data_IF_342912800041
#
_entry.id   IF_342912800041
#
_cell.length_a   1.000
_cell.length_b   1.000
_cell.length_c   1.000
_cell.angle_alpha   90.00
_cell.angle_beta   90.00
_cell.angle_gamma   90.00
#
_symmetry.space_group_name_H-M   'P 1'
#
loop_
_entity.id
_entity.type
_entity.pdbx_description
1 polymer ?
#
# COMPACT_ATOMS: atom_id res chain seq x y z
N UNK A 1 -10.92 14.44 25.59
CA UNK A 1 -10.13 14.69 23.92
C UNK A 1 -10.31 13.83 22.94
N UNK A 2 -10.81 14.30 22.25
CA UNK A 2 -10.19 13.61 20.81
C UNK A 2 -9.00 13.70 20.77
N UNK A 3 -8.35 12.14 20.46
CA UNK A 3 -7.21 11.40 19.90
C UNK A 3 -7.09 12.05 18.69
N UNK A 4 -6.01 12.52 18.35
CA UNK A 4 -6.17 13.31 16.91
C UNK A 4 -5.61 11.65 15.86
N UNK A 5 -6.45 11.71 14.80
CA UNK A 5 -6.46 10.42 13.99
C UNK A 5 -4.95 10.10 13.25
N UNK A 6 -4.12 9.53 13.64
CA UNK A 6 -2.88 9.10 12.50
C UNK A 6 -3.16 8.40 11.59
N UNK A 7 -3.26 9.32 10.84
CA UNK A 7 -3.13 9.00 8.99
C UNK A 7 -1.83 8.03 7.90
N UNK A 8 -1.59 7.09 8.11
CA UNK A 8 -0.33 6.41 7.17
C UNK A 8 -0.73 6.22 6.04
N UNK A 9 0.05 6.48 5.05
CA UNK A 9 0.40 6.06 3.63
C UNK A 9 1.33 5.22 3.39
N UNK A 10 1.29 3.99 2.95
CA UNK A 10 2.26 2.70 2.94
C UNK A 10 2.42 3.32 1.13
N UNK A 11 4.11 3.47 0.86
CA UNK A 11 4.43 3.76 -0.44
C UNK A 11 5.30 2.48 -0.48
N UNK A 12 5.45 1.92 -1.57
CA UNK A 12 6.35 0.71 -2.43
C UNK A 12 5.89 0.25 -3.45
N UNK A 13 7.18 0.26 -4.04
CA UNK A 13 7.28 -0.42 -6.00
C UNK A 13 7.31 -1.85 -5.33
N UNK A 14 6.56 -2.68 -5.64
CA UNK A 14 6.49 -4.14 -5.09
C UNK A 14 6.86 -4.90 -6.34
N UNK A 15 7.70 -5.53 -5.31
CA UNK A 15 8.70 -6.66 -6.29
C UNK A 15 8.19 -8.49 -6.54
N UNK A 16 7.21 -8.31 -5.33
CA UNK A 16 7.12 -9.99 -4.59
C UNK A 16 6.05 -9.95 -3.73
N UNK A 17 6.15 -10.93 -3.10
CA UNK A 17 5.37 -11.25 -1.61
C UNK A 17 5.86 -11.92 -0.42
N UNK A 18 7.65 -11.58 -0.06
CA UNK A 18 7.64 -12.07 0.47
C UNK A 18 8.73 -11.06 2.08
N UNK A 19 8.97 -9.82 1.68
CA UNK A 19 9.72 -9.16 2.63
C UNK A 19 8.89 -7.98 3.24
N UNK A 20 9.01 -6.56 2.29
CA UNK A 20 8.61 -5.26 2.68
C UNK A 20 7.20 -5.63 2.70
N UNK A 21 6.25 -6.34 1.59
CA UNK A 21 4.91 -6.15 1.62
C UNK A 21 4.01 -7.07 2.38
N UNK A 22 4.88 -8.09 3.12
CA UNK A 22 4.46 -8.79 4.36
C UNK A 22 4.54 -7.88 5.52
N UNK A 23 5.33 -7.14 5.81
CA UNK A 23 5.57 -6.29 6.34
C UNK A 23 4.60 -5.27 6.70
N UNK A 24 4.31 -4.76 5.71
CA UNK A 24 3.30 -3.67 5.13
C UNK A 24 2.06 -4.27 5.54
N UNK A 25 1.62 -5.86 5.26
CA UNK A 25 0.25 -6.46 5.53
C UNK A 25 -0.13 -6.28 7.05
N UNK A 26 0.85 -6.54 7.77
CA UNK A 26 0.91 -7.13 8.89
C UNK A 26 0.94 -6.19 9.85
N UNK A 27 1.55 -4.89 9.85
CA UNK A 27 1.41 -3.59 10.32
C UNK A 27 0.00 -3.16 9.91
N UNK A 28 0.08 -3.15 9.27
CA UNK A 28 -1.76 -1.91 8.54
C UNK A 28 -2.94 -3.11 9.11
N UNK A 29 -2.67 -4.64 9.05
CA UNK A 29 -3.90 -5.36 9.24
C UNK A 29 -4.04 -5.21 11.40
N UNK A 30 -2.89 -5.08 11.86
CA UNK A 30 -2.76 -5.06 13.49
C UNK A 30 -2.90 -3.27 13.81
N UNK A 31 -2.94 -2.58 12.83
CA UNK A 31 -3.47 -1.25 13.61
C UNK A 31 -5.04 -0.68 13.92
N UNK A 32 -4.98 -0.09 14.80
CA UNK A 32 -5.74 0.50 15.20
C UNK A 32 -7.25 1.17 14.15
N UNK A 33 -7.94 0.69 13.16
CA UNK A 33 -8.46 1.53 11.78
C UNK A 33 -9.34 2.82 12.44
N UNK A 34 -9.53 2.77 13.32
CA UNK A 34 -10.28 4.43 13.96
C UNK A 34 -9.66 5.13 14.13
N UNK A 35 -8.14 5.32 14.65
CA UNK A 35 -7.19 6.05 15.31
C UNK A 35 -6.16 6.32 14.32
N UNK A 36 -6.11 5.02 13.66
CA UNK A 36 -4.37 4.76 12.81
C UNK A 36 -5.21 4.16 11.16
N UNK A 37 -6.06 4.87 10.59
CA UNK A 37 -5.98 4.49 9.25
C UNK A 37 -4.88 4.54 8.27
N UNK A 38 -4.30 2.75 7.78
CA UNK A 38 -3.43 3.42 6.67
C UNK A 38 -3.56 2.73 5.19
N UNK A 39 -3.71 3.82 4.58
CA UNK A 39 -3.77 3.73 3.16
C UNK A 39 -2.55 2.51 2.35
N UNK A 40 -2.31 2.49 1.04
CA UNK A 40 -1.39 1.91 0.16
C UNK A 40 -1.50 2.67 -0.92
N UNK A 41 -0.38 3.18 -1.18
CA UNK A 41 0.28 3.11 -2.50
C UNK A 41 0.93 2.67 -3.13
N UNK A 42 1.25 2.16 -4.65
CA UNK A 42 1.72 1.11 -5.33
C UNK A 42 2.01 1.36 -6.51
N UNK A 43 3.42 1.49 -7.04
CA UNK A 43 3.53 1.94 -8.17
C UNK A 43 3.24 0.55 -9.50
N UNK A 44 2.93 0.76 -10.39
CA UNK A 44 2.76 0.21 -11.62
C UNK A 44 3.59 -0.45 -12.58
N UNK A 45 4.91 -0.11 -12.74
CA UNK A 45 5.50 -1.10 -13.79
C UNK A 45 5.09 -2.08 -14.32
N UNK A 46 6.03 -2.31 -16.01
CA UNK A 46 5.38 -3.23 -17.10
C UNK A 46 5.81 -4.66 -16.52
N UNK A 47 6.61 -5.11 -15.40
CA UNK A 47 6.86 -6.14 -15.07
C UNK A 47 5.77 -6.73 -13.81
N UNK A 48 4.85 -5.63 -13.23
CA UNK A 48 3.94 -5.95 -12.14
C UNK A 48 3.36 -6.57 -11.93
N UNK A 49 2.84 -8.16 -11.97
CA UNK A 49 2.19 -9.48 -12.21
C UNK A 49 2.17 -9.36 -10.89
N UNK A 50 0.74 -9.44 -10.81
CA UNK A 50 -0.09 -10.22 -9.68
C UNK A 50 0.41 -9.99 -8.56
N UNK A 51 0.17 -8.70 -8.06
CA UNK A 51 0.33 -7.88 -6.74
C UNK A 51 -0.45 -8.38 -5.15
N UNK A 52 -0.11 -9.66 -5.17
CA UNK A 52 -0.59 -10.19 -3.93
C UNK A 52 -1.17 -8.91 -2.87
N UNK A 53 -0.06 -8.16 -2.32
CA UNK A 53 -0.50 -6.97 -1.68
C UNK A 53 -1.62 -6.39 -1.61
N UNK A 54 -1.24 -6.07 -3.08
CA UNK A 54 -2.75 -5.24 -3.13
C UNK A 54 -4.27 -6.04 -3.06
N UNK A 55 -4.26 -7.59 -3.58
CA UNK A 55 -5.61 -8.67 -3.20
C UNK A 55 -5.57 -8.34 -1.98
N UNK A 56 -4.90 -8.96 -0.77
CA UNK A 56 -5.13 -8.95 0.40
C UNK A 56 -5.36 -7.53 0.99
N UNK A 57 -5.38 -6.22 0.71
CA UNK A 57 -5.52 -5.09 1.19
C UNK A 57 -6.96 -4.72 0.48
N UNK A 58 -7.31 -5.45 -0.31
CA UNK A 58 -9.13 -5.10 -0.61
C UNK A 58 -9.87 -6.02 -0.42
N UNK A 59 -9.61 -7.98 -0.41
CA UNK A 59 -9.99 -8.81 0.41
C UNK A 59 -9.92 -8.49 2.19
N UNK A 60 -9.42 -7.86 2.36
CA UNK A 60 -9.15 -7.75 3.71
C UNK A 60 -10.03 -6.47 5.02
N UNK A 61 -10.15 -5.80 3.60
CA UNK A 61 -10.72 -4.42 3.98
C UNK A 61 -10.04 -3.12 4.40
N UNK A 62 -8.60 -3.52 4.41
CA UNK A 62 -7.37 -2.99 5.51
C UNK A 62 -7.46 -1.29 5.21
N UNK A 63 -7.57 -0.84 3.63
CA UNK A 63 -7.71 0.56 3.70
C UNK A 63 -7.49 0.80 2.27
N UNK A 64 -7.51 1.93 1.69
CA UNK A 64 -7.87 2.28 0.47
C UNK A 64 -6.10 1.73 -0.40
N UNK A 65 -6.24 1.76 -1.43
CA UNK A 65 -5.28 1.05 -2.85
C UNK A 65 -5.66 2.14 -3.54
N UNK A 66 -4.06 3.00 -3.87
CA UNK A 66 -3.56 3.83 -4.45
C UNK A 66 -2.91 3.15 -5.57
N UNK A 67 -3.18 3.11 -7.04
CA UNK A 67 -2.40 2.16 -8.19
C UNK A 67 -1.80 3.93 -8.39
N UNK A 68 -0.37 3.48 -8.87
CA UNK A 68 0.23 4.48 -9.52
C UNK A 68 0.69 4.15 -11.06
N UNK A 69 0.30 3.90 -12.13
CA UNK A 69 0.60 3.34 -13.25
C UNK A 69 2.23 4.19 -13.40
N UNK A 70 3.10 3.23 -14.67
CA UNK A 70 4.49 3.77 -14.42
C UNK A 70 4.53 3.57 -15.47
N UNK A 71 5.42 4.25 -16.92
CA UNK A 71 5.63 4.03 -18.09
C UNK A 71 7.06 3.03 -17.97
N UNK A 72 7.94 3.42 -16.68
CA UNK A 72 9.39 3.05 -16.56
C UNK A 72 9.66 3.22 -15.09
N UNK A 73 10.62 2.65 -14.83
CA UNK A 73 11.38 2.68 -13.00
C UNK A 73 11.91 4.31 -12.96
N UNK A 74 11.64 5.42 -13.84
CA UNK A 74 11.83 6.33 -13.42
C UNK A 74 10.90 7.51 -14.05
N UNK A 75 9.63 6.95 -14.29
CA UNK A 75 8.85 8.23 -14.71
C UNK A 75 8.49 9.17 -14.13
N UNK A 76 8.88 10.55 -14.29
CA UNK A 76 8.77 11.59 -14.21
C UNK A 76 7.59 11.93 -13.82
N UNK A 77 7.05 11.76 -14.63
CA UNK A 77 4.96 12.31 -14.70
C UNK A 77 4.53 11.67 -13.89
N UNK A 78 4.32 10.92 -12.76
CA UNK A 78 3.77 10.58 -11.98
C UNK A 78 3.79 11.06 -10.29
N UNK A 79 4.91 12.00 -10.50
CA UNK A 79 5.19 12.60 -8.88
C UNK A 79 4.67 14.26 -8.89
#
# INVERSE_FOLDING_TARGET
MSREKIKVLQFICSTGFYGAERWILALAKNLPKDSIPCDLAVTLEDNSKDLKLVKQYQEQNIGQVHEVPMAHKFDFSVV
#
